data_IF_684544549791
#
_entry.id   IF_684544549791
#
_cell.length_a   1.000
_cell.length_b   1.000
_cell.length_c   1.000
_cell.angle_alpha   90.00
_cell.angle_beta   90.00
_cell.angle_gamma   90.00
#
_symmetry.space_group_name_H-M   'P 1'
#
loop_
_entity.id
_entity.type
_entity.pdbx_description
1 polymer ?
#
# COMPACT_ATOMS: atom_id res chain seq x y z
N UNK A 1 -21.53 50.13 9.54
CA UNK A 1 -21.09 48.74 9.92
C UNK A 1 -19.40 48.81 9.29
N UNK A 2 -18.50 48.82 10.45
CA UNK A 2 -17.60 48.40 10.42
C UNK A 2 -16.41 46.89 10.14
N UNK A 3 -16.44 46.87 8.99
CA UNK A 3 -15.76 44.84 8.89
C UNK A 3 -14.24 45.26 9.17
N UNK A 4 -14.62 44.93 10.97
CA UNK A 4 -13.30 44.62 11.59
C UNK A 4 -12.20 43.68 10.24
N UNK A 5 -11.42 43.93 9.60
CA UNK A 5 -10.53 42.84 9.09
C UNK A 5 -9.73 42.40 10.34
N UNK A 6 -9.68 41.63 10.62
CA UNK A 6 -8.83 40.55 11.91
C UNK A 6 -7.45 40.43 10.54
N UNK A 7 -6.39 41.06 11.71
CA UNK A 7 -5.00 40.91 10.87
C UNK A 7 -5.01 39.37 10.31
N UNK A 8 -4.23 39.10 9.56
CA UNK A 8 -3.61 37.41 9.08
C UNK A 8 -2.75 36.96 10.28
N UNK A 9 -3.20 35.72 10.81
CA UNK A 9 -2.36 35.14 11.44
C UNK A 9 -0.88 35.02 10.87
N UNK A 10 0.23 35.44 12.03
CA UNK A 10 1.72 35.68 11.64
C UNK A 10 1.69 34.34 11.44
N UNK A 11 3.04 34.35 10.60
CA UNK A 11 3.53 33.09 9.66
C UNK A 11 3.78 31.71 10.74
N UNK A 12 3.20 30.99 10.99
CA UNK A 12 3.86 29.55 12.14
C UNK A 12 4.57 29.45 11.15
N UNK A 13 5.83 29.19 12.50
CA UNK A 13 6.95 28.58 11.79
C UNK A 13 6.50 26.95 11.73
N UNK A 14 6.66 26.34 10.77
CA UNK A 14 6.46 25.04 10.68
C UNK A 14 7.66 24.24 10.67
N UNK A 15 7.78 23.04 11.27
CA UNK A 15 9.49 22.11 11.28
C UNK A 15 8.77 21.21 10.54
N UNK A 16 9.35 20.45 9.52
CA UNK A 16 9.08 19.56 8.31
C UNK A 16 10.29 18.39 8.89
N UNK A 17 9.62 17.39 9.02
CA UNK A 17 10.59 16.23 9.50
C UNK A 17 10.84 15.60 8.00
N UNK A 18 12.03 15.15 7.67
CA UNK A 18 12.51 14.77 6.29
C UNK A 18 13.27 13.27 7.03
N UNK A 19 13.00 12.22 6.33
CA UNK A 19 13.06 10.56 6.01
C UNK A 19 13.84 10.40 5.08
N UNK A 20 14.94 10.11 5.73
CA UNK A 20 15.76 9.94 4.24
C UNK A 20 16.32 8.10 4.58
N UNK A 21 16.18 7.91 2.87
CA UNK A 21 16.55 6.41 2.60
C UNK A 21 17.05 6.41 1.90
N UNK A 22 18.35 5.81 2.61
CA UNK A 22 19.97 5.91 1.24
C UNK A 22 20.42 4.72 0.69
N UNK A 23 21.18 4.82 -0.34
CA UNK A 23 21.69 3.48 -1.30
C UNK A 23 22.36 3.37 -1.75
N UNK A 24 23.65 2.55 -1.42
CA UNK A 24 24.64 2.79 -1.73
C UNK A 24 25.07 2.28 -3.07
N UNK A 25 25.91 2.62 -4.42
CA UNK A 25 25.72 2.27 -5.28
C UNK A 25 26.13 0.59 -5.43
N UNK A 26 26.50 -0.05 -4.64
CA UNK A 26 26.75 -1.36 -4.64
C UNK A 26 25.85 -2.07 -3.89
N UNK A 27 25.12 -1.43 -3.31
CA UNK A 27 23.24 -1.82 -3.33
C UNK A 27 22.72 -1.73 -4.03
N UNK A 28 22.70 -0.95 -5.04
CA UNK A 28 21.86 -0.39 -6.38
C UNK A 28 21.90 -1.62 -7.33
N UNK A 29 22.52 -2.64 -7.08
CA UNK A 29 23.37 -3.57 -8.14
C UNK A 29 22.75 -4.82 -7.81
N UNK A 30 22.18 -4.70 -6.26
CA UNK A 30 21.52 -5.42 -5.72
C UNK A 30 20.01 -6.06 -6.64
N UNK A 31 19.42 -6.96 -5.97
CA UNK A 31 18.14 -7.09 -6.42
C UNK A 31 17.14 -6.25 -5.61
N UNK A 32 16.21 -5.89 -5.65
CA UNK A 32 15.69 -4.74 -4.49
C UNK A 32 14.97 -5.42 -3.47
N UNK A 33 14.88 -6.54 -3.12
CA UNK A 33 14.63 -7.63 -1.88
C UNK A 33 15.89 -7.60 -1.33
N UNK A 34 17.10 -7.30 -1.68
CA UNK A 34 18.00 -7.55 -1.22
C UNK A 34 19.22 -6.51 -0.59
N UNK A 35 18.67 -5.12 -0.63
CA UNK A 35 18.97 -3.95 -0.72
C UNK A 35 18.97 -3.31 0.66
N UNK A 36 20.54 -3.36 1.21
CA UNK A 36 20.61 -3.08 2.47
C UNK A 36 20.40 -1.28 2.56
N UNK A 37 19.11 -0.37 3.04
CA UNK A 37 19.13 0.62 3.20
C UNK A 37 19.57 1.30 4.48
N UNK A 38 19.96 2.14 4.25
CA UNK A 38 20.17 3.10 5.53
C UNK A 38 19.44 4.74 5.62
N UNK A 39 19.21 4.27 6.86
CA UNK A 39 18.07 5.69 7.30
C UNK A 39 18.86 6.61 7.97
N UNK A 40 18.08 8.36 7.96
CA UNK A 40 18.22 9.14 8.87
C UNK A 40 17.13 9.62 8.88
N UNK A 41 17.00 10.54 9.33
CA UNK A 41 15.69 11.75 9.59
C UNK A 41 16.69 13.15 10.04
N UNK A 42 16.44 14.52 8.93
CA UNK A 42 16.40 15.74 9.31
C UNK A 42 14.98 16.44 9.96
N UNK A 43 15.25 17.58 10.35
CA UNK A 43 14.48 18.46 10.62
C UNK A 43 14.58 19.90 10.36
N UNK A 44 13.65 20.39 9.32
CA UNK A 44 14.00 22.00 9.43
C UNK A 44 12.48 22.30 9.00
N UNK A 45 13.10 24.33 9.21
CA UNK A 45 11.51 24.66 9.18
C UNK A 45 11.13 25.12 7.55
N UNK A 46 9.78 25.55 7.17
CA UNK A 46 9.46 25.81 6.26
C UNK A 46 10.24 26.69 5.30
N UNK A 47 10.92 27.87 6.56
CA UNK A 47 11.79 29.07 6.19
C UNK A 47 13.28 29.18 5.09
N UNK A 48 13.39 27.38 5.06
CA UNK A 48 14.80 26.78 4.77
C UNK A 48 14.92 27.00 3.48
N UNK A 49 16.12 27.50 2.95
CA UNK A 49 16.30 27.58 1.42
C UNK A 49 17.10 25.94 0.92
N UNK A 50 16.41 25.93 -0.21
CA UNK A 50 16.85 25.07 -0.60
C UNK A 50 18.63 24.16 -0.58
N UNK A 51 18.92 24.81 -1.06
CA UNK A 51 20.48 24.75 -0.27
C UNK A 51 21.38 24.31 1.34
N UNK A 52 20.13 25.17 2.00
CA UNK A 52 20.45 24.21 3.54
C UNK A 52 20.11 23.05 3.67
N UNK A 53 18.42 22.13 2.54
CA UNK A 53 18.41 21.14 2.79
C UNK A 53 19.12 20.40 2.10
N UNK A 54 19.81 20.73 0.72
CA UNK A 54 21.16 20.22 -0.03
C UNK A 54 22.15 19.94 0.71
N UNK A 55 22.88 20.68 1.63
CA UNK A 55 23.58 20.91 2.60
C UNK A 55 23.37 19.39 3.62
N UNK A 56 22.43 19.40 4.49
CA UNK A 56 22.29 18.45 5.20
C UNK A 56 22.22 17.33 4.71
N UNK A 57 21.08 17.45 3.46
CA UNK A 57 21.09 15.43 2.61
C UNK A 57 22.11 15.11 2.31
N UNK A 58 23.47 16.13 1.79
CA UNK A 58 25.19 16.06 1.83
C UNK A 58 25.42 15.14 2.62
N UNK A 59 25.63 16.41 4.32
CA UNK A 59 26.02 15.98 5.52
C UNK A 59 25.59 14.32 5.91
N UNK A 60 24.57 13.97 5.43
CA UNK A 60 24.14 12.42 5.70
C UNK A 60 24.41 11.88 5.44
N UNK A 61 24.37 11.65 3.95
CA UNK A 61 25.26 11.22 3.17
C UNK A 61 26.66 10.58 3.23
N UNK A 62 27.37 11.94 3.79
CA UNK A 62 28.71 11.31 4.01
C UNK A 62 28.72 10.99 5.46
N UNK A 63 28.18 10.97 6.75
CA UNK A 63 28.34 10.17 7.82
C UNK A 63 27.93 8.54 7.49
N UNK A 64 26.60 8.13 6.65
CA UNK A 64 26.35 7.13 6.45
C UNK A 64 26.84 6.28 5.46
N UNK A 65 27.16 6.85 4.24
CA UNK A 65 28.01 5.99 3.39
C UNK A 65 29.70 6.12 3.10
N UNK A 66 29.90 7.48 3.36
CA UNK A 66 31.42 8.01 3.44
C UNK A 66 31.97 7.70 2.25
N UNK A 67 31.47 8.42 1.02
CA UNK A 67 31.81 8.60 -0.21
C UNK A 67 33.34 9.15 -0.58
N UNK A 68 33.86 9.13 -1.75
CA UNK A 68 35.33 9.79 -1.43
C UNK A 68 34.90 11.15 -2.38
N UNK A 69 33.84 11.45 -2.88
CA UNK A 69 33.50 12.61 -3.54
C UNK A 69 32.42 12.89 -3.32
N UNK A 70 32.09 14.24 -2.63
CA UNK A 70 30.39 14.41 -2.23
C UNK A 70 30.30 15.05 -3.22
N UNK A 71 29.14 15.00 -4.15
CA UNK A 71 28.77 16.21 -4.71
C UNK A 71 26.67 15.18 -5.37
N UNK A 72 25.99 16.71 -5.39
CA UNK A 72 24.56 15.92 -5.47
C UNK A 72 24.63 15.39 -6.80
N UNK A 73 24.84 15.90 -7.60
CA UNK A 73 24.40 15.56 -8.97
C UNK A 73 25.04 14.12 -9.17
N UNK A 74 25.88 13.40 -8.42
CA UNK A 74 26.07 12.09 -8.29
C UNK A 74 25.37 11.10 -7.67
N UNK A 75 24.11 11.92 -7.20
CA UNK A 75 23.25 11.16 -6.46
C UNK A 75 21.68 11.56 -7.32
N UNK A 76 20.78 10.29 -7.22
CA UNK A 76 18.99 10.41 -7.92
C UNK A 76 18.87 10.67 -6.46
N UNK A 77 18.27 12.07 -6.37
CA UNK A 77 16.91 12.03 -5.28
C UNK A 77 15.89 12.21 -5.51
N UNK A 78 14.61 11.59 -4.96
CA UNK A 78 13.31 11.52 -5.08
C UNK A 78 12.75 11.60 -4.16
N UNK A 79 11.24 11.98 -3.89
CA UNK A 79 10.44 12.34 -2.76
C UNK A 79 9.19 11.66 -2.66
N UNK A 80 8.47 11.28 -1.76
CA UNK A 80 7.44 10.60 -1.59
C UNK A 80 6.64 11.50 0.08
N UNK A 81 5.51 11.61 -0.60
CA UNK A 81 4.51 12.78 0.32
C UNK A 81 3.50 11.71 0.76
N UNK A 82 3.36 11.01 1.58
CA UNK A 82 2.59 9.98 1.86
C UNK A 82 0.81 10.66 2.06
N UNK A 83 -0.05 10.01 1.29
CA UNK A 83 -1.33 9.95 0.80
C UNK A 83 -1.31 10.67 -0.49
N UNK A 84 -0.39 12.30 -0.13
CA UNK A 84 -0.58 13.34 -1.12
C UNK A 84 0.59 13.07 -2.43
N UNK A 85 1.56 12.46 -2.15
CA UNK A 85 2.08 12.03 -3.75
C UNK A 85 2.81 11.00 -3.49
N UNK A 86 1.91 10.12 -4.04
CA UNK A 86 2.22 8.51 -4.08
C UNK A 86 3.21 7.98 -5.17
N UNK A 87 4.06 8.79 -5.76
CA UNK A 87 4.77 8.56 -7.46
C UNK A 87 5.71 9.66 -6.88
N UNK A 88 6.93 9.02 -6.63
CA UNK A 88 8.18 9.57 -6.26
C UNK A 88 8.19 10.49 -7.48
N UNK A 89 8.50 12.02 -7.13
CA UNK A 89 9.05 13.21 -7.53
C UNK A 89 10.86 13.58 -7.80
N UNK A 90 11.41 13.68 -8.86
CA UNK A 90 13.05 14.20 -8.45
C UNK A 90 12.54 15.36 -7.74
N UNK A 91 13.83 15.37 -6.90
CA UNK A 91 14.24 17.07 -6.00
C UNK A 91 15.51 17.32 -6.68
N UNK A 92 15.34 18.05 -7.67
CA UNK A 92 17.30 18.72 -8.25
C UNK A 92 16.90 19.97 -8.34
N UNK A 93 15.29 20.58 -8.58
CA UNK A 93 15.28 22.18 -8.90
C UNK A 93 14.78 22.81 -8.03
N UNK A 94 14.65 23.99 -7.29
CA UNK A 94 14.60 25.00 -6.48
C UNK A 94 12.95 24.69 -6.80
N UNK A 95 11.93 24.76 -8.02
CA UNK A 95 10.79 24.63 -8.23
C UNK A 95 9.84 23.80 -7.21
N UNK A 96 11.20 22.19 -7.55
CA UNK A 96 10.67 21.18 -6.94
C UNK A 96 10.42 20.82 -5.62
N UNK A 97 11.71 21.52 -4.84
CA UNK A 97 11.14 21.87 -3.43
C UNK A 97 10.74 22.69 -2.88
N UNK A 98 10.02 24.20 -3.65
CA UNK A 98 8.93 24.53 -3.22
C UNK A 98 7.49 24.34 -3.06
N UNK A 99 7.48 22.94 -4.10
CA UNK A 99 6.21 22.55 -4.49
C UNK A 99 6.16 20.74 -3.58
N UNK A 100 7.28 20.67 -3.05
CA UNK A 100 7.90 20.00 -1.84
C UNK A 100 6.97 20.33 -0.66
N UNK A 101 7.77 21.50 -0.20
CA UNK A 101 7.46 22.56 1.00
C UNK A 101 5.77 22.76 1.58
N UNK A 102 5.30 23.51 -0.05
CA UNK A 102 4.00 23.50 0.11
C UNK A 102 3.14 22.45 0.08
N UNK A 103 3.15 21.02 -0.08
CA UNK A 103 2.77 20.25 0.18
C UNK A 103 2.78 19.58 1.43
N UNK A 104 4.20 19.72 2.22
CA UNK A 104 4.31 19.56 3.64
C UNK A 104 3.34 19.76 4.26
N UNK A 105 3.37 21.53 4.26
CA UNK A 105 2.48 22.18 5.15
C UNK A 105 1.07 21.75 5.52
N UNK A 106 0.79 21.87 4.18
CA UNK A 106 -0.71 21.17 4.22
C UNK A 106 -0.96 20.03 5.12
N UNK A 107 -0.12 19.50 5.42
CA UNK A 107 -0.18 18.12 6.04
C UNK A 107 -0.56 18.37 7.64
N UNK A 108 -1.58 17.56 8.34
CA UNK A 108 -1.52 17.77 9.63
C UNK A 108 -0.11 17.52 10.70
N UNK A 109 0.71 16.60 10.44
CA UNK A 109 2.13 16.25 10.53
C UNK A 109 3.00 16.28 9.15
N UNK A 110 3.88 17.32 9.17
CA UNK A 110 4.38 17.44 7.89
C UNK A 110 5.92 16.60 7.97
N UNK A 111 5.51 15.50 7.61
CA UNK A 111 6.55 14.31 7.84
C UNK A 111 6.58 13.36 6.37
N UNK A 112 7.95 13.92 5.40
CA UNK A 112 8.46 13.42 4.54
C UNK A 112 8.73 12.07 4.28
N UNK A 113 9.06 11.35 2.96
CA UNK A 113 9.83 10.29 2.80
C UNK A 113 11.10 10.61 1.59
N UNK A 114 12.50 10.90 1.60
CA UNK A 114 13.13 10.99 0.32
C UNK A 114 13.83 9.76 0.46
N UNK A 115 14.23 9.49 -0.99
CA UNK A 115 14.81 8.58 -1.45
C UNK A 115 15.82 8.88 -2.28
N UNK A 116 17.23 8.52 -1.81
CA UNK A 116 18.62 8.60 -2.12
C UNK A 116 18.96 7.66 -3.14
N UNK A 117 19.45 7.57 -4.35
CA UNK A 117 20.16 6.34 -4.96
C UNK A 117 21.70 6.62 -5.37
N UNK A 118 22.54 6.35 -5.34
CA UNK A 118 23.77 6.92 -5.62
C UNK A 118 24.05 6.50 -6.86
N UNK A 119 24.34 7.43 -8.05
CA UNK A 119 24.52 6.73 -9.72
C UNK A 119 25.56 6.55 -10.44
N UNK A 120 26.81 6.81 -9.31
CA UNK A 120 27.85 6.14 -9.52
C UNK A 120 29.11 5.12 -8.39
N UNK A 121 29.91 4.69 -9.02
CA UNK A 121 30.79 3.81 -8.39
C UNK A 121 31.70 4.84 -7.81
N UNK A 122 32.10 5.62 -6.28
CA UNK A 122 32.99 5.90 -5.72
C UNK A 122 33.73 5.17 -4.86
N UNK A 123 33.42 3.83 -5.47
CA UNK A 123 34.78 3.16 -4.25
C UNK A 123 36.05 3.03 -4.98
N UNK A 124 35.51 2.68 -6.23
CA UNK A 124 36.38 2.23 -7.04
C UNK A 124 37.41 3.57 -7.45
N UNK A 125 38.54 3.76 -7.01
CA UNK A 125 40.21 4.82 -7.68
C UNK A 125 40.27 3.93 -9.13
N UNK A 126 40.10 4.60 -9.97
CA UNK A 126 41.13 3.95 -11.48
C UNK A 126 42.57 4.96 -10.78
N UNK A 127 42.62 4.03 -11.15
CA UNK A 127 44.35 4.68 -10.73
C UNK A 127 44.75 4.75 -12.06
N UNK A 128 44.35 6.26 -12.55
CA UNK A 128 45.02 7.16 -13.25
C UNK A 128 45.79 8.39 -12.74
N UNK A 129 47.08 8.03 -12.96
CA UNK A 129 48.35 8.59 -13.26
C UNK A 129 48.55 9.96 -12.29
N UNK A 130 49.37 10.16 -11.33
CA UNK A 130 49.83 11.20 -10.77
C UNK A 130 51.82 10.57 -10.20
N UNK A 131 52.22 10.53 -11.08
CA UNK A 131 53.40 10.60 -11.39
C UNK A 131 54.39 12.22 -10.63
N UNK A 132 54.97 12.31 -10.03
CA UNK A 132 55.89 13.40 -9.89
C UNK A 132 57.18 14.04 -10.32
N UNK A 133 57.42 15.06 -10.72
CA UNK A 133 58.97 15.60 -10.35
C UNK A 133 59.90 15.24 -11.67
N UNK A 134 60.21 15.94 -12.48
CA UNK A 134 60.79 17.54 -12.24
C UNK A 134 61.34 17.75 -14.02
N UNK A 135 61.62 19.43 -14.24
CA UNK A 135 62.00 20.35 -14.56
C UNK A 135 63.41 19.76 -15.62
N UNK A 136 62.95 20.87 -16.13
CA UNK A 136 64.15 21.48 -17.22
C UNK A 136 64.89 21.21 -18.82
N UNK A 137 64.21 22.13 -19.84
CA UNK A 137 65.20 22.91 -20.71
C UNK A 137 65.05 21.79 -22.23
N UNK A 138 65.50 22.59 -23.45
CA UNK A 138 65.28 22.46 -24.36
C UNK A 138 65.00 21.27 -25.88
N UNK A 139 64.62 22.48 -26.46
CA UNK A 139 64.64 22.64 -28.19
C UNK A 139 64.03 21.57 -28.92
N UNK A 140 63.02 22.08 -30.21
CA UNK A 140 62.74 21.39 -30.98
C UNK A 140 63.19 20.24 -31.93
N UNK A 141 62.42 19.42 -32.38
CA UNK A 141 61.96 19.46 -33.51
C UNK A 141 60.76 18.35 -34.45
N UNK A 142 59.85 18.87 -34.55
CA UNK A 142 59.27 18.14 -36.05
C UNK A 142 58.83 16.57 -36.14
N UNK A 143 58.11 15.79 -35.99
CA UNK A 143 57.40 14.73 -36.80
C UNK A 143 56.49 13.74 -36.92
N UNK A 144 55.11 14.68 -37.28
CA UNK A 144 54.17 13.91 -38.13
C UNK A 144 53.44 12.94 -37.53
N UNK A 145 51.76 12.94 -38.02
CA UNK A 145 50.90 12.46 -38.08
C UNK A 145 50.38 10.79 -37.15
N UNK A 146 49.00 11.15 -36.78
CA UNK A 146 47.82 10.19 -37.61
C UNK A 146 46.81 10.67 -37.08
N UNK A 147 45.85 10.90 -37.91
CA UNK A 147 44.22 10.58 -37.91
C UNK A 147 43.47 11.29 -37.01
N UNK A 148 42.71 12.20 -37.17
CA UNK A 148 41.18 12.82 -36.86
C UNK A 148 40.05 11.38 -37.37
N UNK A 149 39.53 10.65 -36.46
CA UNK A 149 38.28 9.67 -36.56
C UNK A 149 36.77 10.51 -36.21
N UNK A 150 36.32 11.68 -36.85
CA UNK A 150 35.41 12.07 -35.96
C UNK A 150 34.03 11.53 -35.66
N UNK A 151 33.81 11.19 -34.62
CA UNK A 151 33.15 10.82 -33.69
C UNK A 151 31.39 10.91 -33.80
N UNK A 152 30.52 10.68 -35.17
CA UNK A 152 29.65 11.00 -34.60
C UNK A 152 28.55 10.46 -33.55
N UNK A 153 28.53 11.01 -32.78
CA UNK A 153 27.82 10.71 -31.41
C UNK A 153 26.39 10.17 -31.75
N UNK A 154 25.98 9.35 -31.83
CA UNK A 154 25.10 8.75 -32.00
C UNK A 154 24.17 8.44 -30.47
N UNK A 155 23.03 9.22 -31.65
CA UNK A 155 21.34 9.58 -29.87
C UNK A 155 20.74 8.58 -30.18
N UNK A 156 21.25 8.12 -29.66
CA UNK A 156 20.41 6.57 -28.92
C UNK A 156 20.08 6.74 -27.16
N UNK A 157 19.13 7.45 -27.14
CA UNK A 157 18.18 7.78 -25.81
C UNK A 157 17.89 6.25 -25.45
N UNK A 158 18.99 5.69 -24.83
CA UNK A 158 19.32 4.61 -24.18
C UNK A 158 17.69 4.38 -23.35
N UNK A 159 16.29 4.55 -23.75
CA UNK A 159 14.83 4.02 -22.66
C UNK A 159 15.69 2.63 -22.43
N UNK A 160 16.02 2.85 -20.84
CA UNK A 160 15.77 1.31 -20.08
C UNK A 160 14.78 0.57 -20.53
N UNK A 161 14.59 -0.10 -21.63
CA UNK A 161 13.57 -1.16 -21.40
C UNK A 161 13.52 -2.23 -20.58
N UNK A 162 13.11 -1.53 -19.09
CA UNK A 162 12.66 -2.71 -18.23
C UNK A 162 11.71 -4.13 -18.74
N UNK A 163 12.72 -4.90 -18.74
CA UNK A 163 12.12 -6.35 -19.09
C UNK A 163 10.55 -6.17 -18.62
N UNK A 164 9.81 -5.53 -18.89
CA UNK A 164 8.23 -6.15 -18.35
C UNK A 164 8.70 -8.03 -18.99
N UNK A 165 8.27 -8.37 -18.11
CA UNK A 165 7.84 -9.78 -18.50
C UNK A 165 6.51 -9.99 -19.55
N UNK A 166 6.65 -10.52 -20.37
CA UNK A 166 5.59 -10.60 -21.66
C UNK A 166 3.99 -10.27 -21.22
N UNK A 167 4.10 -11.07 -19.84
CA UNK A 167 2.80 -11.18 -19.97
C UNK A 167 1.59 -9.53 -19.43
N UNK A 168 2.95 -8.95 -18.70
CA UNK A 168 2.53 -7.30 -18.35
C UNK A 168 2.32 -6.47 -19.50
N UNK A 169 3.08 -6.74 -20.84
CA UNK A 169 3.08 -5.84 -21.81
C UNK A 169 1.49 -6.30 -22.77
N UNK A 170 1.16 -7.92 -22.68
CA UNK A 170 0.06 -8.26 -22.91
C UNK A 170 -1.32 -7.39 -22.30
N UNK A 171 -1.08 -7.63 -21.26
CA UNK A 171 -2.32 -6.85 -19.71
C UNK A 171 -2.01 -5.31 -19.50
N UNK A 172 -1.37 -4.81 -19.89
CA UNK A 172 -1.71 -3.57 -19.91
C UNK A 172 -1.48 -2.75 -21.57
N UNK A 173 -1.48 -3.69 -22.22
CA UNK A 173 -2.41 -3.35 -23.77
C UNK A 173 -3.88 -3.23 -23.65
N UNK A 174 -4.49 -4.95 -22.94
CA UNK A 174 -5.94 -4.63 -22.81
C UNK A 174 -6.46 -3.47 -22.19
N UNK A 175 -5.70 -3.49 -20.80
CA UNK A 175 -5.98 -1.94 -20.40
C UNK A 175 -6.27 -0.99 -21.00
N UNK A 176 -5.56 -0.62 -21.97
CA UNK A 176 -5.53 0.65 -23.15
C UNK A 176 -6.64 0.86 -23.81
N UNK A 177 -7.27 -0.97 -24.17
CA UNK A 177 -7.70 -1.22 -25.51
C UNK A 177 -9.38 -0.92 -24.49
N UNK A 178 -9.56 -1.25 -23.11
CA UNK A 178 -10.61 -0.72 -22.32
C UNK A 178 -10.88 0.48 -22.06
N UNK A 179 -10.04 1.30 -21.78
CA UNK A 179 -9.61 2.51 -21.80
C UNK A 179 -10.49 3.37 -22.66
N UNK A 180 -9.88 3.09 -23.76
CA UNK A 180 -10.37 3.57 -24.69
C UNK A 180 -11.75 3.60 -25.48
N UNK A 181 -12.49 1.84 -24.96
CA UNK A 181 -13.86 1.85 -25.54
C UNK A 181 -14.31 1.95 -24.32
N UNK A 182 -14.29 2.26 -23.10
CA UNK A 182 -15.30 2.92 -22.76
C UNK A 182 -14.77 4.39 -21.85
N UNK A 183 -14.30 5.22 -22.44
CA UNK A 183 -13.93 6.63 -22.44
C UNK A 183 -15.35 7.10 -22.12
N UNK A 184 -15.39 8.43 -20.97
CA UNK A 184 -16.99 8.54 -20.63
C UNK A 184 -17.16 9.77 -21.40
N UNK A 185 -18.39 10.13 -22.45
CA UNK A 185 -18.18 11.25 -23.24
C UNK A 185 -19.52 12.04 -22.98
N UNK A 186 -20.00 11.56 -21.74
CA UNK A 186 -21.75 11.98 -21.26
C UNK A 186 -21.23 13.25 -20.38
N UNK A 187 -21.67 14.50 -20.77
CA UNK A 187 -21.82 15.90 -20.10
C UNK A 187 -22.57 15.53 -18.87
N UNK A 188 -21.87 15.66 -17.36
CA UNK A 188 -22.59 15.47 -16.20
C UNK A 188 -22.30 14.20 -15.82
N UNK A 189 -21.16 13.38 -16.21
CA UNK A 189 -20.69 12.36 -15.44
C UNK A 189 -19.68 12.54 -14.21
N UNK A 190 -20.22 12.57 -13.44
CA UNK A 190 -19.12 12.87 -11.89
C UNK A 190 -18.01 12.23 -12.01
N UNK A 191 -17.64 11.13 -13.05
CA UNK A 191 -16.62 10.30 -12.74
C UNK A 191 -15.61 10.49 -13.45
N UNK A 192 -15.11 11.12 -13.87
CA UNK A 192 -13.95 11.83 -15.07
C UNK A 192 -12.88 10.35 -14.99
N UNK A 193 -13.34 9.22 -16.23
CA UNK A 193 -12.29 8.28 -16.36
C UNK A 193 -13.18 7.63 -17.85
N UNK A 194 -13.75 6.81 -17.35
CA UNK A 194 -14.50 5.59 -18.12
C UNK A 194 -15.62 4.83 -17.15
N UNK A 195 -16.34 4.71 -18.39
CA UNK A 195 -17.52 4.17 -17.44
C UNK A 195 -18.24 3.20 -18.51
N UNK A 196 -19.14 1.81 -17.94
CA UNK A 196 -19.77 0.66 -18.78
C UNK A 196 -20.85 1.01 -18.65
N UNK A 197 -21.56 0.94 -19.69
CA UNK A 197 -23.12 1.61 -19.97
C UNK A 197 -23.67 0.19 -20.15
N UNK A 198 -24.86 0.44 -18.92
CA UNK A 198 -25.58 -0.38 -18.75
C UNK A 198 -26.86 -0.79 -19.80
N UNK A 199 -26.62 -1.72 -20.85
CA UNK A 199 -27.64 -1.67 -21.95
C UNK A 199 -29.38 -1.84 -21.19
N UNK A 200 -29.53 -2.05 -20.07
CA UNK A 200 -31.35 -1.93 -20.12
C UNK A 200 -31.58 -0.78 -19.26
N UNK A 201 -30.85 -0.06 -18.75
CA UNK A 201 -31.22 1.47 -17.94
C UNK A 201 -30.24 2.20 -18.80
N UNK A 202 -29.28 2.27 -19.66
CA UNK A 202 -28.31 3.39 -20.15
C UNK A 202 -27.52 4.12 -18.42
N UNK A 203 -27.75 3.25 -17.40
CA UNK A 203 -27.18 3.99 -16.30
C UNK A 203 -25.62 3.75 -16.56
N UNK A 204 -25.00 4.91 -16.39
CA UNK A 204 -23.03 4.64 -15.96
C UNK A 204 -22.98 3.88 -14.92
N UNK A 205 -21.89 2.63 -15.19
CA UNK A 205 -20.88 2.27 -14.00
C UNK A 205 -19.79 2.88 -14.02
N UNK A 206 -19.10 3.41 -13.11
CA UNK A 206 -17.61 4.02 -13.02
C UNK A 206 -16.64 2.74 -13.23
N UNK A 207 -16.04 2.91 -14.14
CA UNK A 207 -15.11 1.39 -13.92
C UNK A 207 -13.45 2.47 -13.80
N UNK A 208 -13.20 1.92 -12.03
CA UNK A 208 -12.02 2.10 -11.62
C UNK A 208 -10.90 1.52 -12.10
N UNK A 209 -9.77 2.08 -12.02
CA UNK A 209 -8.71 1.24 -12.64
C UNK A 209 -8.82 -0.29 -12.13
N UNK A 210 -8.89 -0.96 -10.75
CA UNK A 210 -9.11 -2.45 -10.32
C UNK A 210 -10.41 -3.00 -11.45
N UNK A 211 -11.28 -2.56 -11.69
CA UNK A 211 -12.30 -3.07 -12.58
C UNK A 211 -11.70 -3.23 -13.92
N UNK A 212 -10.77 -2.63 -14.70
CA UNK A 212 -9.87 -2.15 -15.78
C UNK A 212 -9.22 -3.37 -15.97
N UNK A 213 -8.43 -3.24 -14.41
CA UNK A 213 -7.11 -4.69 -14.47
C UNK A 213 -7.49 -5.84 -14.23
N UNK A 214 -8.73 -6.20 -13.71
CA UNK A 214 -8.98 -7.59 -13.42
C UNK A 214 -9.77 -7.98 -14.62
N UNK A 215 -10.58 -7.39 -15.60
CA UNK A 215 -11.37 -7.41 -16.80
C UNK A 215 -10.47 -7.84 -18.04
N UNK A 216 -8.77 -6.64 -18.19
CA UNK A 216 -7.33 -6.62 -18.53
C UNK A 216 -7.19 -8.17 -18.13
N UNK A 217 -7.36 -9.00 -17.34
CA UNK A 217 -6.62 -10.01 -16.97
C UNK A 217 -7.31 -11.14 -17.42
N UNK A 218 -8.75 -11.23 -16.84
CA UNK A 218 -9.83 -12.18 -17.42
C UNK A 218 -9.88 -12.36 -19.55
N UNK A 219 -9.59 -10.87 -19.97
CA UNK A 219 -9.44 -10.99 -21.39
C UNK A 219 -8.26 -11.78 -21.37
N UNK A 220 -6.83 -11.92 -21.33
CA UNK A 220 -5.95 -12.26 -21.42
C UNK A 220 -5.54 -13.52 -21.05
N UNK A 221 -6.57 -14.09 -20.45
CA UNK A 221 -7.04 -15.45 -19.95
C UNK A 221 -7.97 -16.22 -20.91
N UNK A 222 -8.88 -15.18 -21.99
CA UNK A 222 -9.38 -16.00 -22.87
C UNK A 222 -10.59 -17.29 -22.36
N UNK A 223 -11.43 -16.59 -21.43
CA UNK A 223 -12.07 -17.57 -20.74
C UNK A 223 -13.25 -17.64 -21.60
N UNK A 224 -14.33 -18.42 -22.35
CA UNK A 224 -15.65 -18.31 -22.80
C UNK A 224 -16.44 -17.10 -22.83
N UNK A 225 -16.57 -16.58 -21.65
CA UNK A 225 -17.66 -15.85 -21.02
C UNK A 225 -17.04 -14.11 -21.00
N UNK A 226 -15.74 -13.57 -21.08
CA UNK A 226 -15.30 -12.83 -21.11
C UNK A 226 -15.09 -12.31 -22.34
N UNK A 227 -15.58 -10.76 -22.82
CA UNK A 227 -15.54 -10.42 -24.30
C UNK A 227 -15.01 -8.75 -23.92
N UNK A 228 -14.83 -8.07 -25.00
CA UNK A 228 -14.83 -6.98 -24.80
C UNK A 228 -15.73 -5.58 -24.56
N UNK A 229 -16.81 -6.45 -25.01
CA UNK A 229 -18.36 -6.14 -24.39
C UNK A 229 -18.88 -6.43 -23.27
N UNK A 230 -18.74 -7.28 -22.74
CA UNK A 230 -19.11 -8.03 -21.62
C UNK A 230 -18.09 -8.55 -20.40
N UNK A 231 -18.10 -7.33 -19.20
CA UNK A 231 -17.03 -7.44 -18.13
C UNK A 231 -17.46 -9.06 -17.76
N UNK A 232 -16.56 -9.69 -16.73
CA UNK A 232 -15.91 -10.85 -16.66
C UNK A 232 -17.01 -11.01 -14.96
N UNK A 233 -17.57 -12.09 -15.09
CA UNK A 233 -18.11 -12.36 -13.67
C UNK A 233 -16.96 -13.03 -12.59
N UNK A 234 -16.77 -11.62 -11.91
CA UNK A 234 -16.10 -11.09 -10.92
C UNK A 234 -16.61 -10.60 -9.62
N UNK A 235 -16.65 -10.84 -8.54
CA UNK A 235 -17.08 -9.53 -7.11
C UNK A 235 -16.84 -8.40 -7.36
N UNK A 236 -16.09 -7.60 -8.20
CA UNK A 236 -15.97 -6.60 -8.31
C UNK A 236 -17.20 -5.81 -9.29
N UNK A 237 -18.00 -6.67 -10.09
CA UNK A 237 -18.55 -6.40 -11.01
C UNK A 237 -20.25 -7.01 -10.14
N UNK A 238 -20.02 -7.12 -8.91
CA UNK A 238 -21.89 -8.14 -8.66
C UNK A 238 -22.23 -7.06 -8.61
N UNK A 239 -22.01 -5.56 -8.39
CA UNK A 239 -23.06 -4.33 -8.35
C UNK A 239 -23.30 -4.34 -9.70
N UNK A 240 -22.77 -4.65 -10.88
CA UNK A 240 -23.87 -4.35 -11.98
C UNK A 240 -24.98 -5.51 -11.98
N UNK A 241 -24.46 -6.37 -11.43
CA UNK A 241 -25.42 -7.75 -11.43
C UNK A 241 -26.37 -7.39 -10.31
N UNK A 242 -26.41 -6.93 -9.10
CA UNK A 242 -27.27 -6.32 -8.52
C UNK A 242 -28.22 -5.49 -8.97
N UNK A 243 -28.49 -4.28 -9.97
CA UNK A 243 -28.80 -3.52 -10.62
C UNK A 243 -29.43 -3.75 -11.84
N UNK A 244 -28.85 -5.01 -12.67
CA UNK A 244 -29.74 -6.35 -13.40
C UNK A 244 -30.88 -7.19 -12.50
N UNK A 245 -30.57 -7.51 -11.47
CA UNK A 245 -31.52 -8.30 -10.72
C UNK A 245 -32.53 -7.42 -10.54
N UNK A 246 -33.27 -6.18 -11.08
CA UNK A 246 -34.60 -6.24 -10.66
C UNK A 246 -35.27 -6.68 -11.84
N UNK A 247 -34.61 -7.39 -12.66
CA UNK A 247 -35.26 -8.81 -13.34
C UNK A 247 -34.78 -10.38 -12.51
N UNK A 248 -34.70 -10.11 -11.42
CA UNK A 248 -34.03 -11.25 -10.96
C UNK A 248 -34.87 -12.88 -11.33
N UNK A 249 -34.61 -13.59 -11.67
CA UNK A 249 -35.23 -15.20 -11.53
C UNK A 249 -35.64 -15.52 -10.11
N UNK A 250 -37.00 -15.94 -10.51
CA UNK A 250 -38.06 -16.65 -9.36
C UNK A 250 -37.66 -17.16 -8.22
N UNK A 251 -36.78 -17.73 -8.46
CA UNK A 251 -36.30 -18.30 -7.22
C UNK A 251 -35.11 -18.01 -5.94
N UNK A 252 -34.80 -16.55 -6.55
CA UNK A 252 -34.26 -16.05 -5.29
C UNK A 252 -34.95 -14.71 -4.47
N UNK A 253 -36.15 -14.54 -5.60
CA UNK A 253 -37.70 -14.00 -4.80
C UNK A 253 -38.17 -14.72 -3.80
N UNK A 254 -38.10 -16.10 -4.70
CA UNK A 254 -38.54 -16.98 -3.24
C UNK A 254 -38.16 -17.39 -2.36
N UNK A 255 -36.76 -17.26 -1.90
CA UNK A 255 -36.11 -17.46 -1.05
C UNK A 255 -35.79 -15.80 -0.29
N UNK A 256 -36.12 -14.47 -0.80
CA UNK A 256 -36.20 -13.51 -0.21
C UNK A 256 -37.83 -13.55 0.73
N UNK A 257 -39.06 -13.43 -0.72
CA UNK A 257 -40.03 -13.92 0.42
C UNK A 257 -40.73 -14.85 1.27
N UNK A 258 -39.53 -16.15 1.48
CA UNK A 258 -39.81 -17.23 2.51
C UNK A 258 -38.55 -16.46 3.56
N UNK A 259 -38.04 -15.84 3.88
CA UNK A 259 -37.17 -14.93 4.54
C UNK A 259 -37.70 -14.01 5.19
N UNK A 260 -38.57 -13.54 4.75
CA UNK A 260 -39.54 -12.09 5.59
C UNK A 260 -40.80 -12.66 6.01
N UNK A 261 -41.02 -13.57 5.49
CA UNK A 261 -42.45 -14.57 5.98
C UNK A 261 -42.18 -14.90 7.53
N UNK A 262 -40.77 -15.32 7.90
CA UNK A 262 -40.50 -15.79 9.20
C UNK A 262 -40.41 -14.99 10.10
N UNK A 263 -40.11 -13.21 10.29
CA UNK A 263 -39.80 -12.51 10.61
C UNK A 263 -41.10 -11.45 11.35
N UNK A 264 -42.30 -12.11 10.77
CA UNK A 264 -43.46 -11.28 11.23
C UNK A 264 -44.28 -12.09 11.88
N UNK A 265 -44.06 -12.85 13.10
CA UNK A 265 -45.40 -13.54 14.40
C UNK A 265 -44.56 -13.22 15.69
N UNK A 266 -45.25 -12.43 16.68
CA UNK A 266 -44.39 -12.69 18.06
C UNK A 266 -45.71 -13.93 18.32
N UNK A 267 -45.25 -14.58 19.07
CA UNK A 267 -45.93 -15.56 20.48
C UNK A 267 -46.50 -16.63 20.48
N UNK A 268 -46.80 -17.37 21.28
CA UNK A 268 -46.43 -18.81 21.66
C UNK A 268 -47.22 -19.81 21.79
N UNK A 269 -47.28 -21.22 21.45
CA UNK A 269 -47.66 -22.56 21.59
C UNK A 269 -48.13 -23.13 20.69
N UNK A 270 -47.87 -24.06 20.39
CA UNK A 270 -48.23 -25.55 19.64
C UNK A 270 -47.83 -25.78 18.31
N UNK A 271 -46.31 -25.86 18.16
CA UNK A 271 -46.20 -26.73 16.72
C UNK A 271 -45.18 -27.38 16.93
N UNK A 272 -45.77 -29.03 16.39
CA UNK A 272 -44.88 -30.56 16.15
C UNK A 272 -43.48 -29.72 14.88
N UNK A 273 -42.20 -30.06 15.49
CA UNK A 273 -41.13 -30.04 14.41
C UNK A 273 -41.22 -31.29 13.55
N UNK A 274 -41.43 -31.35 12.35
CA UNK A 274 -41.34 -32.30 11.78
C UNK A 274 -39.30 -32.75 11.47
N UNK A 275 -39.09 -33.84 12.58
CA UNK A 275 -38.11 -34.48 12.60
C UNK A 275 -37.47 -35.71 11.13
N UNK A 276 -36.49 -34.56 10.49
CA UNK A 276 -35.97 -34.95 9.49
C UNK A 276 -34.85 -35.90 9.66
N UNK A 277 -34.87 -37.11 10.09
CA UNK A 277 -33.89 -38.23 10.04
C UNK A 277 -33.38 -38.89 8.79
N UNK A 278 -31.78 -37.85 8.71
CA UNK A 278 -31.06 -38.63 8.00
C UNK A 278 -30.13 -39.34 8.10
N UNK A 279 -30.85 -40.54 7.84
CA UNK A 279 -30.09 -41.50 7.35
C UNK A 279 -29.24 -41.68 6.59
N UNK A 280 -27.63 -41.25 6.72
CA UNK A 280 -26.63 -41.89 5.86
C UNK A 280 -25.64 -42.98 5.86
N UNK A 281 -26.15 -43.89 5.08
CA UNK A 281 -25.53 -44.84 4.93
C UNK A 281 -23.80 -44.97 5.26
N UNK A 282 -23.00 -45.71 6.13
CA UNK A 282 -21.53 -45.55 6.71
C UNK A 282 -20.52 -45.72 5.38
N UNK A 283 -21.02 -45.95 4.75
CA UNK A 283 -19.98 -46.13 3.54
C UNK A 283 -19.47 -44.56 2.70
N UNK A 284 -19.81 -43.71 3.06
CA UNK A 284 -19.62 -42.38 2.47
C UNK A 284 -18.27 -41.36 2.97
N UNK A 285 -17.78 -41.99 4.57
CA UNK A 285 -16.48 -41.62 5.09
C UNK A 285 -15.38 -42.49 4.98
N UNK A 286 -15.30 -43.36 3.83
CA UNK A 286 -14.11 -44.08 3.41
C UNK A 286 -12.93 -43.60 2.59
N UNK A 287 -13.78 -42.14 1.97
CA UNK A 287 -12.80 -40.99 1.49
C UNK A 287 -11.88 -40.81 2.37
N UNK A 288 -12.03 -39.85 4.04
CA UNK A 288 -11.24 -39.25 4.65
C UNK A 288 -9.92 -39.74 5.26
N UNK A 289 -9.69 -40.81 5.00
CA UNK A 289 -8.71 -41.27 6.07
C UNK A 289 -7.40 -40.83 5.76
N UNK A 290 -6.15 -40.31 5.82
CA UNK A 290 -4.90 -40.08 5.34
C UNK A 290 -4.47 -41.67 5.84
N UNK A 291 -3.61 -41.99 4.51
CA UNK A 291 -2.99 -43.40 4.31
C UNK A 291 -1.78 -42.66 5.09
N UNK A 292 -1.35 -43.56 6.16
CA UNK A 292 -0.04 -43.56 6.71
C UNK A 292 1.52 -44.16 5.89
N UNK A 293 2.17 -43.35 6.04
CA UNK A 293 3.96 -43.55 5.89
C UNK A 293 4.22 -43.10 3.98
N UNK A 294 5.41 -42.95 3.97
CA UNK A 294 6.33 -42.56 5.03
C UNK A 294 7.72 -41.24 4.35
N UNK A 295 8.42 -40.87 5.04
CA UNK A 295 9.27 -39.56 4.38
C UNK A 295 10.04 -39.87 3.25
N UNK A 296 10.25 -38.91 2.23
CA UNK A 296 11.34 -38.52 2.41
C UNK A 296 12.12 -36.42 2.19
N UNK A 297 12.69 -36.43 2.49
CA UNK A 297 13.58 -35.13 2.03
C UNK A 297 13.12 -34.37 1.20
N UNK A 298 13.03 -32.77 1.45
CA UNK A 298 13.66 -31.24 1.15
C UNK A 298 13.54 -30.86 -0.40
N UNK A 299 13.51 -29.33 -0.75
CA UNK A 299 13.38 -28.30 0.26
C UNK A 299 12.37 -27.62 -0.41
N UNK A 300 11.24 -26.66 0.03
CA UNK A 300 11.86 -24.94 -0.36
C UNK A 300 10.77 -23.91 -1.28
N UNK A 301 9.61 -23.67 -0.11
CA UNK A 301 9.17 -22.68 -1.05
C UNK A 301 8.18 -21.79 0.31
N UNK A 302 8.62 -20.74 0.06
CA UNK A 302 8.14 -19.73 1.94
C UNK A 302 6.99 -18.81 1.05
N UNK A 303 5.83 -19.08 1.33
CA UNK A 303 5.06 -18.22 1.28
C UNK A 303 4.71 -17.86 2.73
N UNK A 304 5.46 -16.49 2.61
CA UNK A 304 5.59 -15.62 4.33
C UNK A 304 4.01 -16.06 4.77
N UNK A 305 3.92 -16.72 5.86
CA UNK A 305 3.12 -16.53 6.51
C UNK A 305 3.18 -15.73 7.66
N UNK A 306 2.50 -14.45 7.69
CA UNK A 306 2.16 -13.55 8.39
C UNK A 306 2.07 -13.96 9.49
N UNK A 307 2.79 -14.30 10.94
CA UNK A 307 2.91 -15.03 11.84
C UNK A 307 1.32 -14.18 12.65
N UNK A 308 0.56 -15.03 13.04
CA UNK A 308 -1.16 -14.60 13.38
C UNK A 308 -0.85 -13.85 14.60
N UNK A 309 0.29 -13.99 15.51
CA UNK A 309 0.84 -13.51 16.62
C UNK A 309 0.91 -12.10 16.83
N UNK A 310 1.46 -11.19 15.92
CA UNK A 310 1.37 -9.62 15.99
C UNK A 310 0.08 -9.05 15.48
N UNK A 311 -0.48 -9.37 15.36
CA UNK A 311 -1.82 -8.85 14.48
C UNK A 311 -2.93 -7.88 15.82
N UNK A 312 -2.51 -6.75 15.78
CA UNK A 312 -3.26 -6.01 16.75
C UNK A 312 -5.10 -6.29 16.92
N UNK A 313 -5.26 -6.20 18.35
CA UNK A 313 -6.67 -7.13 18.30
C UNK A 313 -7.88 -6.02 17.76
N UNK A 314 -7.58 -4.44 17.61
CA UNK A 314 -8.41 -3.73 16.61
C UNK A 314 -7.43 -4.10 14.65
N UNK A 315 -8.03 -3.83 13.82
CA UNK A 315 -7.47 -3.97 12.63
C UNK A 315 -6.99 -2.33 12.01
N UNK A 316 -5.96 -2.06 11.83
CA UNK A 316 -5.41 -0.79 11.61
C UNK A 316 -6.09 0.20 11.10
N UNK A 317 -7.38 -0.27 10.13
CA UNK A 317 -8.33 0.46 9.38
C UNK A 317 -9.14 0.63 10.31
N UNK A 318 -9.57 0.59 11.17
CA UNK A 318 -10.92 0.64 12.09
C UNK A 318 -10.96 2.42 13.32
N UNK A 319 -11.63 2.45 13.21
CA UNK A 319 -11.92 3.93 13.95
C UNK A 319 -11.96 3.66 15.88
N UNK A 320 -11.50 4.11 16.15
CA UNK A 320 -11.44 4.32 17.35
C UNK A 320 -12.93 4.50 17.71
N UNK A 321 -13.77 3.62 19.03
CA UNK A 321 -14.97 4.02 19.41
C UNK A 321 -14.79 4.88 20.49
N UNK A 322 -15.72 5.23 20.91
CA UNK A 322 -16.08 6.28 22.40
C UNK A 322 -15.41 5.42 23.68
N UNK A 323 -14.92 6.88 24.72
CA UNK A 323 -13.95 6.28 25.07
C UNK A 323 -14.84 5.44 26.74
N UNK A 324 -14.39 4.68 27.22
CA UNK A 324 -15.00 3.97 27.89
C UNK A 324 -14.45 3.73 29.21
N UNK A 325 -14.38 3.67 30.51
CA UNK A 325 -13.33 3.08 31.69
C UNK A 325 -13.55 1.87 31.33
N UNK A 326 -12.73 0.73 31.60
CA UNK A 326 -12.29 -0.60 31.85
C UNK A 326 -14.17 -1.64 32.43
N UNK A 327 -14.27 -0.95 33.09
CA UNK A 327 -15.66 -1.34 33.90
C UNK A 327 -16.71 -1.74 32.96
N UNK A 328 -17.17 0.00 32.44
CA UNK A 328 -18.35 -0.03 32.01
C UNK A 328 -18.07 -0.62 30.27
N UNK A 329 -16.40 -0.58 29.83
CA UNK A 329 -16.48 -1.09 28.71
C UNK A 329 -16.63 -2.96 28.76
N UNK A 330 -16.17 -3.71 29.87
CA UNK A 330 -16.53 -5.07 29.89
C UNK A 330 -18.38 -5.62 30.57
N UNK A 331 -18.90 -4.64 30.99
CA UNK A 331 -19.96 -4.33 31.39
C UNK A 331 -21.05 -4.45 29.75
N UNK A 332 -20.93 -3.43 29.04
CA UNK A 332 -21.41 -3.20 27.69
C UNK A 332 -21.12 -4.51 26.41
N UNK A 333 -20.07 -4.79 27.00
CA UNK A 333 -19.80 -5.93 26.36
C UNK A 333 -19.93 -7.22 26.32
N UNK A 334 -20.61 -7.52 28.24
CA UNK A 334 -20.87 -9.25 28.56
C UNK A 334 -19.60 -9.67 28.50
N UNK A 335 -18.43 -8.95 28.68
CA UNK A 335 -17.18 -9.74 29.51
C UNK A 335 -17.27 -10.26 31.03
N UNK A 336 -16.21 -11.45 30.56
CA UNK A 336 -16.13 -11.99 31.89
C UNK A 336 -15.40 -11.46 33.10
N UNK A 337 -15.76 -11.54 34.05
CA UNK A 337 -14.83 -10.76 35.64
C UNK A 337 -13.61 -11.17 35.57
N UNK A 338 -13.28 -12.17 35.01
CA UNK A 338 -11.87 -12.99 35.22
C UNK A 338 -10.86 -11.84 33.93
N UNK A 339 -11.49 -11.28 32.61
CA UNK A 339 -11.22 -10.78 31.43
C UNK A 339 -10.42 -8.87 32.36
N UNK A 340 -11.59 -8.85 33.19
CA UNK A 340 -11.47 -7.47 33.40
C UNK A 340 -10.43 -7.51 34.60
N UNK A 341 -10.36 -8.61 35.61
CA UNK A 341 -9.58 -8.17 36.45
C UNK A 341 -8.02 -8.63 36.11
N UNK A 342 -7.52 -9.47 34.81
CA UNK A 342 -6.65 -9.44 33.54
C UNK A 342 -6.05 -8.37 33.40
N UNK A 343 -6.86 -7.32 32.82
CA UNK A 343 -6.30 -6.10 32.41
C UNK A 343 -6.33 -5.12 33.15
N UNK A 344 -6.76 -5.13 34.55
CA UNK A 344 -6.63 -4.00 35.43
C UNK A 344 -5.63 -4.56 36.51
N UNK A 345 -4.97 -6.01 36.45
CA UNK A 345 -3.79 -6.04 36.77
C UNK A 345 -2.36 -5.52 36.01
N UNK A 346 -2.88 -5.46 35.10
CA UNK A 346 -1.75 -5.41 33.67
C UNK A 346 -1.87 -4.04 33.57
N UNK A 347 -2.34 -3.13 34.26
CA UNK A 347 -2.43 -1.41 34.16
C UNK A 347 -3.38 -1.05 33.26
N UNK A 348 -4.36 -1.69 32.44
CA UNK A 348 -5.23 -1.04 31.69
C UNK A 348 -6.30 -0.38 31.80
N UNK A 349 -6.28 0.72 31.91
CA UNK A 349 -7.53 1.67 32.26
C UNK A 349 -8.70 1.88 31.86
N UNK A 350 -8.91 2.21 30.63
CA UNK A 350 -10.12 2.07 30.01
C UNK A 350 -9.76 2.20 28.23
N UNK A 351 -10.80 2.33 27.02
CA UNK A 351 -10.61 1.54 25.94
C UNK A 351 -9.67 2.49 25.00
N UNK A 352 -9.10 3.53 25.47
CA UNK A 352 -8.10 4.19 25.09
C UNK A 352 -6.58 3.57 24.82
N UNK A 353 -6.35 2.36 25.81
CA UNK A 353 -5.34 1.45 25.99
C UNK A 353 -5.50 0.14 25.35
N UNK A 354 -6.64 -0.01 25.28
CA UNK A 354 -7.01 -1.45 24.64
C UNK A 354 -7.04 -1.49 23.33
N UNK A 355 -7.30 -0.37 22.29
CA UNK A 355 -6.93 -0.60 21.14
C UNK A 355 -5.59 -0.92 20.67
N UNK A 356 -4.53 -0.92 21.38
CA UNK A 356 -3.04 -0.70 21.36
C UNK A 356 -2.32 -2.40 21.61
N UNK A 357 -3.15 -3.26 22.11
CA UNK A 357 -2.92 -4.31 22.41
C UNK A 357 -2.64 -5.36 21.42
N UNK A 358 -2.23 -5.95 21.38
CA UNK A 358 -1.56 -6.96 20.24
C UNK A 358 -2.32 -8.45 20.70
N UNK A 359 -1.95 -9.66 20.47
CA UNK A 359 -2.62 -10.87 20.36
C UNK A 359 -1.57 -11.95 21.43
N UNK A 360 -0.10 -11.39 20.92
CA UNK A 360 0.72 -11.53 21.86
C UNK A 360 1.04 -10.96 22.95
N UNK A 361 0.83 -10.27 23.49
CA UNK A 361 0.57 -9.75 24.47
C UNK A 361 -0.35 -9.99 25.54
N UNK A 362 -1.94 -10.74 25.11
CA UNK A 362 -2.69 -10.90 25.85
C UNK A 362 -2.57 -12.96 25.78
N UNK A 363 -1.56 -13.28 25.27
CA UNK A 363 -1.19 -14.48 26.01
C UNK A 363 -0.44 -14.48 26.74
N UNK A 364 0.85 -13.67 26.37
CA UNK A 364 1.79 -13.38 27.48
C UNK A 364 0.88 -12.47 28.88
N UNK A 365 -0.33 -12.28 28.72
CA UNK A 365 -1.04 -12.12 30.10
C UNK A 365 -2.13 -13.02 30.62
N UNK A 366 -1.67 -14.33 30.12
CA UNK A 366 -2.55 -15.70 30.52
C UNK A 366 -3.89 -15.54 29.56
N UNK A 367 -3.94 -14.80 28.89
CA UNK A 367 -5.26 -15.17 28.48
C UNK A 367 -5.73 -16.67 27.75
N UNK A 368 -6.32 -17.10 27.37
CA UNK A 368 -7.13 -18.43 26.73
C UNK A 368 -7.68 -17.82 25.79
N UNK A 369 -8.02 -19.22 24.85
CA UNK A 369 -8.11 -18.85 23.01
C UNK A 369 -9.33 -18.46 23.38
N UNK A 370 -10.53 -18.78 24.22
CA UNK A 370 -12.14 -18.00 23.99
C UNK A 370 -11.90 -16.34 24.68
N UNK A 371 -10.87 -16.06 25.46
CA UNK A 371 -11.09 -15.05 25.81
C UNK A 371 -10.58 -14.08 25.10
N UNK A 372 -9.46 -14.55 24.32
CA UNK A 372 -9.34 -13.92 23.56
C UNK A 372 -10.05 -13.30 22.04
N UNK A 373 -10.75 -14.18 21.74
CA UNK A 373 -11.79 -13.95 20.72
C UNK A 373 -12.68 -13.10 21.23
N UNK A 374 -13.74 -13.20 22.56
CA UNK A 374 -14.60 -12.79 23.04
C UNK A 374 -13.71 -11.29 23.25
N UNK A 375 -12.68 -10.75 23.57
CA UNK A 375 -12.04 -9.75 23.65
C UNK A 375 -11.59 -9.33 22.16
N UNK A 376 -11.49 -9.18 20.80
CA UNK A 376 -12.00 -9.51 19.50
C UNK A 376 -13.10 -8.72 19.44
N UNK A 377 -14.13 -9.60 19.56
CA UNK A 377 -15.33 -8.97 19.58
C UNK A 377 -16.45 -8.05 19.71
N UNK A 378 -15.80 -7.94 21.20
CA UNK A 378 -16.29 -6.88 22.40
C UNK A 378 -14.94 -5.68 21.22
N UNK A 379 -14.31 -5.72 21.15
CA UNK A 379 -13.17 -4.35 20.24
C UNK A 379 -13.53 -4.14 19.39
N UNK A 380 -14.38 -4.99 18.30
CA UNK A 380 -14.97 -4.71 16.64
C UNK A 380 -16.26 -4.50 16.98
N UNK A 381 -17.15 -4.67 17.95
CA UNK A 381 -18.43 -4.15 17.94
C UNK A 381 -18.30 -2.79 18.29
N UNK A 382 -17.71 -2.55 19.76
CA UNK A 382 -16.98 -1.18 19.85
C UNK A 382 -16.45 -0.03 18.97
N UNK A 383 -16.02 -0.45 17.88
CA UNK A 383 -15.18 -0.17 17.11
C UNK A 383 -16.30 0.73 15.82
N UNK A 384 -17.55 -0.51 16.00
CA UNK A 384 -18.48 -0.17 14.97
C UNK A 384 -19.67 0.60 15.35
N UNK A 385 -19.38 1.04 17.01
CA UNK A 385 -20.22 2.23 17.68
C UNK A 385 -21.93 1.14 17.46
N UNK A 386 -22.12 -0.05 17.81
CA UNK A 386 -22.90 -1.53 18.28
C UNK A 386 -22.49 -1.05 19.52
N UNK A 387 -24.30 -0.12 20.24
CA UNK A 387 -24.65 -0.48 21.69
C UNK A 387 -25.12 -0.25 22.18
#
# INVERSE_FOLDING_TARGET
>A
MNILRLAPPAPQNVMISYSLVMYSFEQMKKPKTKRSEETAIIKLYQDEPFDTLKAQILKCISESLKPKKLDYDDYKIMFTILRHQTVPLSLKKTAEYEHLVECAVRMKTPAMKLLIEALKDQTAVRASDTGDTSQSSGSDSDGQKRKKKKKKVAESCRKKLVKELPLNIELSAQIKLLQNRYTCNKPGCLTSGYCYILPDNNAHFTLSHRHLSVWAAALAAKPPITTLDKPPNHKEFDTLSSNLLSNSAPLIQRRLAERNTAQSTPDPSTLTVPTINFNLPNDIFSFLQPASAPLPTTPGRTNALVNSADMPVLPVSAWPGPDLSLANFCAVYDLSPDIHAKLTENGYTGTRTIRYIVVSELKEMGFKNGEIAAMKDAVAQWANGEM
#
